data_IF_982945241965
#
_entry.id   IF_982945241965
#
_cell.length_a   1.000
_cell.length_b   1.000
_cell.length_c   1.000
_cell.angle_alpha   90.00
_cell.angle_beta   90.00
_cell.angle_gamma   90.00
#
_symmetry.space_group_name_H-M   'P 1'
#
loop_
_entity.id
_entity.type
_entity.pdbx_description
1 polymer ?
#
# COMPACT_ATOMS: atom_id res chain seq x y z
N UNK A 1 -7.49 17.65 -27.90
CA UNK A 1 -8.49 17.65 -28.36
C UNK A 1 -9.67 17.12 -27.61
N UNK A 2 -9.23 16.06 -26.93
CA UNK A 2 -10.02 14.43 -26.39
C UNK A 2 -9.96 14.96 -24.06
N UNK A 3 -9.17 16.02 -24.23
CA UNK A 3 -9.21 16.56 -22.57
C UNK A 3 -10.18 17.74 -22.68
N UNK A 4 -10.31 18.60 -23.63
CA UNK A 4 -11.12 19.66 -23.49
C UNK A 4 -12.22 19.29 -23.24
N UNK A 5 -12.61 18.54 -24.51
CA UNK A 5 -14.38 17.89 -24.38
C UNK A 5 -14.43 17.24 -22.80
N UNK A 6 -13.66 16.65 -22.34
CA UNK A 6 -13.64 15.98 -20.99
C UNK A 6 -14.33 16.71 -19.78
N UNK A 7 -13.43 18.27 -20.19
CA UNK A 7 -13.44 18.88 -19.13
C UNK A 7 -14.44 20.18 -19.30
N UNK A 8 -15.04 20.11 -20.63
CA UNK A 8 -16.37 20.76 -20.51
C UNK A 8 -17.80 20.18 -20.23
N UNK A 9 -17.48 18.73 -20.24
CA UNK A 9 -18.13 17.43 -20.26
C UNK A 9 -19.06 17.09 -18.42
N UNK A 10 -17.52 16.95 -17.99
CA UNK A 10 -17.30 16.42 -16.48
C UNK A 10 -18.01 17.38 -15.82
N UNK A 11 -18.15 18.57 -15.69
CA UNK A 11 -18.96 19.88 -14.59
C UNK A 11 -20.43 19.65 -14.92
N UNK A 12 -21.15 19.32 -15.95
CA UNK A 12 -22.20 19.13 -16.55
C UNK A 12 -23.16 17.38 -15.62
N UNK A 13 -22.10 16.74 -16.21
CA UNK A 13 -22.09 15.10 -15.71
C UNK A 13 -22.11 14.94 -14.02
N UNK A 14 -21.16 15.69 -13.82
CA UNK A 14 -21.37 15.97 -11.84
C UNK A 14 -22.80 16.71 -11.38
N UNK A 15 -22.64 17.96 -12.46
CA UNK A 15 -24.07 18.12 -11.30
C UNK A 15 -25.51 17.41 -11.85
N UNK A 16 -25.27 16.73 -12.79
CA UNK A 16 -26.74 16.00 -13.22
C UNK A 16 -26.51 15.21 -12.38
N UNK A 17 -25.77 14.50 -11.85
CA UNK A 17 -25.71 13.28 -10.64
C UNK A 17 -26.24 14.04 -9.30
N UNK A 18 -25.65 14.86 -8.93
CA UNK A 18 -25.36 15.99 -7.52
C UNK A 18 -27.13 16.23 -7.45
N UNK A 19 -27.60 17.00 -8.68
CA UNK A 19 -29.40 17.54 -8.46
C UNK A 19 -30.18 15.98 -8.62
N UNK A 20 -29.50 15.19 -8.93
CA UNK A 20 -30.36 13.66 -9.44
C UNK A 20 -30.68 12.82 -8.08
N UNK A 21 -29.03 13.33 -7.28
CA UNK A 21 -29.21 12.22 -5.98
C UNK A 21 -30.11 13.26 -4.80
N UNK A 22 -30.03 14.52 -4.82
CA UNK A 22 -30.75 15.56 -4.23
C UNK A 22 -32.34 15.33 -4.30
N UNK A 23 -32.54 15.01 -5.06
CA UNK A 23 -34.14 14.71 -5.52
C UNK A 23 -34.97 15.83 -4.99
N UNK A 24 -34.67 17.38 -5.44
CA UNK A 24 -35.59 18.21 -4.73
C UNK A 24 -36.78 18.19 -5.98
N UNK A 25 -37.88 18.59 -4.99
CA UNK A 25 -39.23 19.02 -5.93
C UNK A 25 -39.26 20.17 -6.70
N UNK A 26 -38.78 21.53 -6.29
CA UNK A 26 -38.75 22.36 -7.55
C UNK A 26 -37.61 22.37 -8.58
N UNK A 27 -38.22 22.64 -9.88
CA UNK A 27 -37.76 22.81 -11.25
C UNK A 27 -36.53 24.00 -11.48
N UNK A 28 -37.19 24.64 -10.64
CA UNK A 28 -36.21 26.47 -11.11
C UNK A 28 -34.85 26.28 -10.01
N UNK A 29 -35.16 25.41 -9.32
CA UNK A 29 -34.22 25.30 -8.18
C UNK A 29 -33.18 24.51 -8.72
N UNK A 30 -33.81 23.15 -9.23
CA UNK A 30 -32.87 22.08 -10.10
C UNK A 30 -32.43 22.79 -11.08
N UNK A 31 -32.90 23.90 -11.78
CA UNK A 31 -32.41 24.37 -13.38
C UNK A 31 -31.12 25.13 -12.63
N UNK A 32 -31.28 26.40 -11.83
CA UNK A 32 -30.28 27.37 -10.71
C UNK A 32 -28.59 26.01 -11.01
N UNK A 33 -29.19 25.07 -10.01
CA UNK A 33 -27.82 24.37 -9.37
C UNK A 33 -27.09 23.72 -10.56
N UNK A 34 -28.30 22.71 -11.73
CA UNK A 34 -27.26 22.48 -12.97
C UNK A 34 -26.71 23.57 -13.60
N UNK A 35 -27.21 24.84 -13.41
CA UNK A 35 -26.33 26.12 -14.38
C UNK A 35 -25.36 26.49 -13.33
N UNK A 36 -25.12 26.04 -12.20
CA UNK A 36 -24.31 26.84 -11.47
C UNK A 36 -23.38 25.89 -11.52
N UNK A 37 -23.62 24.70 -10.70
CA UNK A 37 -22.66 23.30 -10.69
C UNK A 37 -22.00 22.76 -11.47
N UNK A 38 -22.94 23.26 -13.14
CA UNK A 38 -22.61 22.61 -14.06
C UNK A 38 -21.61 23.28 -15.06
N UNK A 39 -21.49 24.40 -14.70
CA UNK A 39 -20.33 25.86 -15.02
C UNK A 39 -18.95 24.55 -15.54
N UNK A 40 -18.58 25.71 -16.27
CA UNK A 40 -17.11 25.36 -16.59
C UNK A 40 -15.76 24.95 -15.59
N UNK A 41 -15.39 23.97 -15.45
CA UNK A 41 -14.36 23.71 -13.99
C UNK A 41 -13.35 25.21 -14.27
N UNK A 42 -13.21 25.32 -12.77
CA UNK A 42 -12.87 26.43 -12.19
C UNK A 42 -13.65 27.62 -12.31
N UNK A 43 -14.96 27.92 -12.60
CA UNK A 43 -15.48 28.97 -12.35
C UNK A 43 -16.44 29.00 -11.21
N UNK A 44 -16.32 30.43 -10.85
CA UNK A 44 -17.62 30.59 -9.61
C UNK A 44 -18.74 29.49 -9.40
N UNK A 45 -18.83 28.70 -8.62
CA UNK A 45 -20.22 27.62 -8.66
C UNK A 45 -20.15 26.77 -9.44
N UNK A 46 -19.34 26.23 -9.88
CA UNK A 46 -18.79 24.98 -10.29
C UNK A 46 -18.69 23.79 -9.94
N UNK A 47 -19.16 22.94 -9.98
CA UNK A 47 -18.82 21.54 -8.76
C UNK A 47 -17.27 21.06 -9.37
N UNK A 48 -16.96 21.40 -10.38
CA UNK A 48 -15.06 20.97 -10.06
C UNK A 48 -14.68 22.46 -10.38
N UNK A 49 -13.29 21.87 -9.76
CA UNK A 49 -12.52 23.02 -9.94
C UNK A 49 -11.36 23.47 -10.89
N UNK A 50 -10.65 24.27 -11.19
CA UNK A 50 -9.78 24.09 -12.14
C UNK A 50 -8.98 22.56 -12.36
N UNK A 51 -9.32 22.53 -13.44
CA UNK A 51 -8.24 21.17 -13.66
C UNK A 51 -6.89 21.54 -13.80
N UNK A 52 -5.98 20.83 -12.60
CA UNK A 52 -4.36 21.10 -12.52
C UNK A 52 -3.66 19.94 -13.21
N UNK A 53 -2.88 19.56 -14.20
CA UNK A 53 -2.27 18.72 -15.13
C UNK A 53 -0.90 18.60 -14.22
N UNK A 54 -0.41 17.85 -13.42
CA UNK A 54 0.80 18.20 -12.92
C UNK A 54 1.70 16.67 -13.78
N UNK A 55 2.71 17.16 -14.21
CA UNK A 55 3.66 15.89 -14.59
C UNK A 55 4.18 14.68 -13.08
N UNK A 56 3.85 14.10 -13.29
CA UNK A 56 4.71 12.86 -12.64
C UNK A 56 5.65 12.88 -13.03
N UNK A 57 6.72 13.76 -12.46
CA UNK A 57 8.11 13.14 -12.12
C UNK A 57 8.59 11.27 -11.80
N UNK A 58 9.09 10.92 -12.73
CA UNK A 58 9.24 9.72 -12.99
C UNK A 58 10.05 9.22 -11.42
N UNK A 59 10.18 8.55 -10.70
CA UNK A 59 11.28 8.05 -9.71
C UNK A 59 12.27 7.92 -10.02
N UNK A 60 13.58 7.86 -9.33
CA UNK A 60 14.58 8.02 -10.08
C UNK A 60 14.98 6.18 -9.76
N UNK A 61 14.82 5.23 -10.31
CA UNK A 61 15.09 3.96 -10.62
C UNK A 61 17.01 3.52 -10.19
N UNK A 62 16.84 2.76 -9.23
CA UNK A 62 18.46 2.52 -8.90
C UNK A 62 19.35 2.12 -10.07
N UNK A 63 20.38 2.88 -10.40
CA UNK A 63 20.87 2.33 -11.44
C UNK A 63 21.62 0.81 -11.41
N UNK A 64 21.63 -0.01 -12.54
CA UNK A 64 21.75 -1.09 -12.48
C UNK A 64 20.63 -2.50 -11.80
N UNK A 65 19.83 -2.05 -11.17
CA UNK A 65 18.42 -2.36 -10.27
C UNK A 65 19.00 -3.21 -9.13
N UNK A 66 18.26 -4.60 -9.46
CA UNK A 66 18.98 -6.08 -8.08
C UNK A 66 20.28 -5.78 -8.28
N UNK A 67 20.79 -5.70 -9.34
CA UNK A 67 22.46 -5.41 -9.62
C UNK A 67 22.95 -4.71 -8.81
N UNK A 68 22.36 -2.81 -9.03
CA UNK A 68 23.12 -2.05 -8.44
C UNK A 68 22.95 -1.78 -6.32
N UNK A 69 22.76 -3.11 -6.04
CA UNK A 69 22.42 -2.94 -4.31
C UNK A 69 24.15 -3.36 -3.89
N UNK A 70 23.94 -1.95 -3.19
CA UNK A 70 25.41 -2.57 -2.13
C UNK A 70 25.53 -4.10 -1.55
N UNK A 71 26.72 -4.69 -1.62
CA UNK A 71 27.11 -5.75 -1.37
C UNK A 71 26.49 -6.08 0.15
N UNK A 72 25.77 -7.43 0.25
CA UNK A 72 25.54 -7.78 1.68
C UNK A 72 24.24 -6.04 2.89
N UNK A 73 23.73 -5.61 1.60
CA UNK A 73 22.98 -4.27 2.40
C UNK A 73 21.63 -5.11 2.27
N UNK A 74 21.32 -6.51 1.77
CA UNK A 74 19.69 -7.67 2.27
C UNK A 74 20.84 -8.81 1.92
N UNK A 75 20.30 -9.89 2.27
CA UNK A 75 20.28 -11.02 2.45
C UNK A 75 20.02 -12.12 1.61
N UNK A 76 20.77 -12.72 0.76
CA UNK A 76 20.33 -13.39 -0.38
C UNK A 76 19.06 -13.58 -0.82
N UNK A 77 18.79 -14.61 0.72
CA UNK A 77 17.18 -14.93 0.21
C UNK A 77 16.16 -13.99 0.25
N UNK A 78 16.65 -13.28 0.96
CA UNK A 78 15.69 -11.95 0.87
C UNK A 78 15.60 -10.76 -0.62
N UNK A 79 16.77 -11.10 -1.16
CA UNK A 79 16.63 -10.84 -2.73
C UNK A 79 16.24 -11.66 -3.94
N UNK A 80 16.44 -12.81 -3.45
CA UNK A 80 15.93 -14.10 -4.07
C UNK A 80 13.87 -13.85 -4.23
N UNK A 81 13.40 -13.65 -3.03
CA UNK A 81 12.35 -13.54 -2.96
C UNK A 81 11.68 -12.01 -3.77
N UNK A 82 12.06 -10.94 -3.26
CA UNK A 82 11.90 -9.96 -4.05
C UNK A 82 12.41 -9.80 -5.55
N UNK A 83 13.11 -10.76 -5.89
CA UNK A 83 13.46 -10.34 -7.41
C UNK A 83 11.36 -11.04 -7.88
N UNK A 84 10.97 -11.80 -7.67
CA UNK A 84 10.34 -12.60 -8.17
C UNK A 84 8.76 -11.58 -7.59
N UNK A 85 8.64 -10.79 -6.91
CA UNK A 85 7.53 -10.06 -6.09
C UNK A 85 7.45 -9.00 -6.39
N UNK A 86 8.53 -8.25 -6.26
CA UNK A 86 8.75 -6.61 -6.56
C UNK A 86 9.62 -6.31 -7.70
N UNK A 87 9.03 -4.93 -7.76
CA UNK A 87 10.10 -4.51 -9.14
C UNK A 87 11.30 -3.96 -8.99
N UNK A 88 12.29 -3.92 -9.64
CA UNK A 88 13.55 -3.40 -9.11
C UNK A 88 13.55 -1.52 -8.42
N UNK A 89 14.35 -1.59 -7.63
CA UNK A 89 14.02 -0.51 -6.24
C UNK A 89 14.89 0.88 -6.77
N UNK A 90 13.41 1.73 -6.43
CA UNK A 90 14.32 3.12 -6.47
C UNK A 90 15.45 3.85 -5.59
N UNK A 91 16.46 4.40 -5.88
CA UNK A 91 17.21 5.38 -5.07
C UNK A 91 16.59 5.20 -3.79
N UNK A 92 15.82 5.71 -3.28
CA UNK A 92 14.95 6.41 -2.36
C UNK A 92 14.62 5.23 -1.70
N UNK A 93 14.50 3.93 -1.88
CA UNK A 93 14.20 2.64 -1.47
C UNK A 93 15.60 2.06 -0.49
N UNK A 94 16.67 1.99 -1.54
CA UNK A 94 17.79 1.45 -1.15
C UNK A 94 18.71 2.57 0.06
N UNK A 95 18.31 4.06 -0.45
CA UNK A 95 18.47 4.61 0.63
C UNK A 95 17.90 4.71 2.54
N UNK A 96 16.64 4.34 1.89
CA UNK A 96 16.07 3.89 3.83
C UNK A 96 16.75 2.51 3.77
N UNK A 97 16.53 1.79 2.87
CA UNK A 97 17.34 0.11 3.74
C UNK A 97 18.93 0.25 4.10
N UNK A 98 19.59 0.96 3.59
CA UNK A 98 20.79 1.37 4.09
C UNK A 98 20.72 1.64 5.37
N UNK A 99 19.78 2.79 6.17
CA UNK A 99 19.68 3.12 7.18
C UNK A 99 18.72 2.26 8.17
N UNK A 100 17.89 1.58 7.64
CA UNK A 100 16.93 0.42 8.72
C UNK A 100 17.60 -1.18 8.79
N UNK A 101 19.03 -1.43 8.02
CA UNK A 101 19.58 -2.42 7.83
C UNK A 101 20.82 -2.51 8.22
N UNK A 102 21.20 -1.50 8.23
CA UNK A 102 23.04 -0.87 9.00
C UNK A 102 22.90 -1.91 10.28
N UNK A 103 24.18 -1.73 10.77
CA UNK A 103 24.53 -2.26 12.52
C UNK A 103 24.05 -1.47 13.15
N UNK A 104 23.82 0.19 13.26
CA UNK A 104 23.21 0.85 13.52
C UNK A 104 22.11 1.44 13.13
N UNK A 105 20.62 0.58 13.09
CA UNK A 105 19.48 1.23 12.36
C UNK A 105 19.12 2.41 13.17
N UNK A 106 18.64 3.23 12.61
CA UNK A 106 18.33 4.40 12.41
C UNK A 106 16.49 4.24 12.13
N UNK A 107 15.86 5.43 12.90
CA UNK A 107 14.78 5.58 12.56
C UNK A 107 14.63 6.68 11.15
N UNK A 108 13.74 5.84 10.60
CA UNK A 108 13.63 6.79 8.96
C UNK A 108 12.20 7.61 8.46
N UNK A 109 12.14 8.35 8.10
CA UNK A 109 10.70 9.13 7.66
C UNK A 109 11.26 9.60 6.49
N UNK A 110 10.20 8.56 5.37
CA UNK A 110 10.21 8.67 4.31
C UNK A 110 8.70 9.71 3.78
N UNK A 111 9.33 10.97 2.61
CA UNK A 111 8.44 11.95 2.18
C UNK A 111 8.34 11.82 0.89
N UNK A 112 7.00 10.88 0.06
CA UNK A 112 7.42 10.70 -1.25
C UNK A 112 5.82 11.05 -1.59
N UNK A 113 5.91 11.11 -2.66
CA UNK A 113 4.24 11.19 -3.46
C UNK A 113 3.66 9.64 -3.64
N UNK A 114 2.31 9.65 -4.15
CA UNK A 114 1.76 7.90 -4.10
C UNK A 114 2.13 7.66 -5.16
N UNK A 115 2.57 5.81 -4.60
CA UNK A 115 3.12 5.03 -6.32
C UNK A 115 4.16 4.87 -5.77
N UNK A 116 5.02 5.71 -4.91
CA UNK A 116 6.41 5.52 -5.46
C UNK A 116 7.36 4.53 -4.84
N UNK A 117 6.45 3.54 -4.01
CA UNK A 117 6.91 2.19 -3.65
C UNK A 117 7.52 2.52 -2.03
N UNK A 118 6.70 3.67 -1.71
CA UNK A 118 7.04 4.20 0.04
C UNK A 118 6.95 2.67 0.78
N UNK A 119 6.06 1.73 0.42
CA UNK A 119 5.84 -0.03 0.84
C UNK A 119 7.32 -0.45 1.04
N UNK A 120 7.56 -0.72 -0.12
CA UNK A 120 9.13 -1.12 0.26
C UNK A 120 9.74 -0.56 0.67
N UNK A 121 10.09 1.00 1.24
CA UNK A 121 11.22 1.21 1.81
C UNK A 121 10.97 0.35 3.26
N UNK A 122 9.86 0.35 4.07
CA UNK A 122 9.90 -0.25 5.77
C UNK A 122 9.66 -1.59 5.28
N UNK A 123 9.15 -2.19 4.20
CA UNK A 123 8.49 -3.79 4.50
C UNK A 123 9.68 -4.76 4.06
N UNK A 124 10.76 -4.00 3.18
CA UNK A 124 12.07 -4.61 2.66
C UNK A 124 13.07 -5.34 3.59
N UNK A 125 12.93 -3.94 4.50
CA UNK A 125 13.90 -4.34 5.63
C UNK A 125 13.23 -5.13 7.05
N UNK A 126 11.66 -5.05 6.82
CA UNK A 126 11.08 -6.16 7.85
C UNK A 126 11.44 -7.09 7.52
N UNK A 127 11.17 -7.87 6.18
CA UNK A 127 11.39 -8.56 5.78
C UNK A 127 13.07 -9.16 5.79
N UNK A 128 13.65 -8.59 5.41
CA UNK A 128 15.11 -8.96 5.78
C UNK A 128 15.33 -9.27 7.28
N UNK A 129 15.04 -8.39 8.44
CA UNK A 129 15.53 -8.83 9.66
C UNK A 129 14.59 -10.29 10.06
N UNK A 130 13.51 -10.72 9.43
CA UNK A 130 12.75 -11.87 9.53
C UNK A 130 13.38 -12.79 9.03
N UNK A 131 14.23 -12.93 7.97
CA UNK A 131 15.25 -14.13 7.40
C UNK A 131 16.51 -14.24 8.11
N UNK A 132 17.22 -13.23 8.30
CA UNK A 132 18.01 -13.11 9.52
C UNK A 132 18.06 -14.24 10.41
N UNK A 133 16.66 -13.63 11.13
CA UNK A 133 16.70 -14.08 12.45
C UNK A 133 16.09 -15.79 12.20
N UNK A 134 15.45 -16.11 11.41
CA UNK A 134 15.09 -17.34 11.20
C UNK A 134 15.71 -18.20 9.64
N UNK A 135 16.98 -18.28 10.47
CA UNK A 135 17.71 -19.16 9.27
C UNK A 135 17.94 -18.95 8.02
N UNK A 136 17.41 -17.93 7.30
CA UNK A 136 17.21 -17.59 6.15
C UNK A 136 15.95 -18.19 5.82
N UNK A 137 14.90 -17.83 6.82
CA UNK A 137 13.36 -18.13 6.67
C UNK A 137 13.59 -20.09 6.73
N UNK A 138 14.10 -20.37 7.38
CA UNK A 138 13.89 -22.31 7.10
C UNK A 138 13.59 -22.31 8.73
N UNK A 139 13.36 -21.89 9.54
CA UNK A 139 12.85 -21.92 11.08
C UNK A 139 11.94 -20.87 11.85
N UNK A 140 10.70 -21.07 12.21
CA UNK A 140 9.82 -20.45 12.55
C UNK A 140 10.11 -19.66 13.93
N UNK A 141 10.23 -18.33 13.45
CA UNK A 141 9.90 -17.23 14.51
C UNK A 141 9.00 -17.52 15.68
N UNK A 142 9.57 -17.21 17.05
CA UNK A 142 8.26 -16.85 18.25
C UNK A 142 8.09 -15.51 18.39
N UNK A 143 7.09 -14.82 18.86
CA UNK A 143 6.26 -14.07 19.29
C UNK A 143 6.54 -13.02 18.28
N UNK A 144 5.90 -11.79 18.38
CA UNK A 144 5.67 -10.42 17.12
C UNK A 144 6.79 -10.41 17.22
N UNK A 145 8.00 -9.78 15.99
CA UNK A 145 8.92 -9.48 15.57
C UNK A 145 8.82 -8.57 14.51
N UNK A 146 7.74 -7.42 14.18
CA UNK A 146 7.61 -6.43 13.49
C UNK A 146 6.13 -5.78 13.72
N UNK A 147 5.58 -4.42 14.03
CA UNK A 147 4.02 -4.18 13.78
C UNK A 147 4.04 -3.37 12.74
N UNK A 148 3.63 -2.88 12.01
CA UNK A 148 3.04 -2.47 10.54
C UNK A 148 1.96 -1.50 11.53
N UNK A 149 1.07 0.08 11.74
CA UNK A 149 0.39 1.00 12.08
C UNK A 149 -0.16 1.30 10.64
N UNK A 150 -1.59 1.45 10.82
CA UNK A 150 -2.16 1.72 9.29
C UNK A 150 -3.16 2.87 10.30
N UNK A 151 -3.57 3.92 9.53
CA UNK A 151 -4.49 5.24 10.15
C UNK A 151 -5.72 4.42 9.99
N UNK A 152 -6.38 3.48 9.12
CA UNK A 152 -7.21 3.52 7.66
C UNK A 152 -7.45 2.15 7.43
N UNK A 153 -8.76 1.65 7.58
CA UNK A 153 -8.67 -0.01 7.21
C UNK A 153 -8.87 -0.27 5.85
N UNK A 154 -9.27 0.72 5.35
CA UNK A 154 -9.39 0.57 3.52
C UNK A 154 -8.12 0.46 2.90
N UNK A 155 -6.88 0.36 3.18
CA UNK A 155 -5.69 -0.06 2.44
C UNK A 155 -5.31 -1.74 2.80
N UNK A 156 -5.69 -2.39 3.67
CA UNK A 156 -5.68 -3.48 4.51
C UNK A 156 -5.98 -4.73 3.37
N UNK A 157 -6.77 -4.88 2.66
CA UNK A 157 -6.88 -5.76 1.60
C UNK A 157 -5.62 -5.83 0.54
N UNK A 158 -5.45 -4.64 0.02
CA UNK A 158 -4.48 -4.66 -1.05
C UNK A 158 -2.63 -4.73 -0.48
N UNK A 159 -2.80 -4.68 1.38
CA UNK A 159 -1.17 -5.19 1.46
C UNK A 159 -2.04 -6.30 2.17
N UNK A 160 -3.00 -7.16 2.30
CA UNK A 160 -2.79 -8.53 2.36
C UNK A 160 -2.21 -9.16 1.50
N UNK A 161 -2.80 -8.84 0.20
CA UNK A 161 -2.26 -9.85 -0.99
C UNK A 161 -1.08 -9.87 -1.75
N UNK A 162 -0.30 -8.19 -1.31
CA UNK A 162 1.35 -8.27 -1.05
C UNK A 162 2.02 -9.45 0.04
N UNK A 163 1.41 -9.02 1.40
CA UNK A 163 2.18 -9.93 2.17
C UNK A 163 2.32 -11.16 2.06
N UNK A 164 0.85 -11.68 1.39
CA UNK A 164 0.47 -12.92 0.87
C UNK A 164 2.18 -13.52 -0.10
N UNK A 165 2.35 -12.78 -0.77
CA UNK A 165 2.87 -13.02 -2.02
C UNK A 165 4.82 -13.14 -1.46
N UNK A 166 4.72 -12.25 -0.61
CA UNK A 166 6.17 -12.11 0.00
C UNK A 166 6.34 -12.81 0.85
N UNK A 167 5.86 -13.73 1.87
CA UNK A 167 5.23 -14.73 2.64
C UNK A 167 5.43 -16.08 2.35
N UNK A 168 4.67 -16.23 1.12
CA UNK A 168 4.62 -17.79 0.19
C UNK A 168 5.74 -18.84 0.66
N UNK A 169 7.16 -18.16 -0.14
CA UNK A 169 8.46 -19.03 0.00
C UNK A 169 8.82 -19.04 0.98
N UNK A 170 8.41 -19.16 2.27
CA UNK A 170 8.98 -19.19 3.67
C UNK A 170 8.30 -20.26 4.40
N UNK A 171 6.89 -21.08 3.41
CA UNK A 171 6.14 -22.15 4.10
C UNK A 171 5.68 -21.87 5.49
N UNK A 172 5.36 -20.96 6.05
CA UNK A 172 4.83 -20.41 7.38
C UNK A 172 6.04 -20.71 8.45
N UNK A 173 7.63 -20.94 7.91
CA UNK A 173 8.30 -20.67 9.00
C UNK A 173 8.01 -19.29 9.12
N UNK A 174 7.86 -17.81 8.02
CA UNK A 174 7.47 -16.44 7.97
C UNK A 174 5.98 -16.30 8.18
N UNK A 175 5.49 -15.46 9.32
CA UNK A 175 4.19 -15.24 8.72
C UNK A 175 3.61 -13.88 9.22
N UNK A 176 2.42 -13.59 8.75
CA UNK A 176 2.04 -12.20 9.10
C UNK A 176 0.41 -12.28 9.66
N UNK A 177 0.10 -11.36 10.29
CA UNK A 177 -1.17 -11.56 10.56
C UNK A 177 -1.89 -9.72 10.83
N UNK A 178 -3.04 -9.97 10.39
CA UNK A 178 -3.98 -8.50 9.86
C UNK A 178 -4.83 -8.33 11.98
N UNK A 179 -4.59 -7.30 12.33
CA UNK A 179 -5.28 -6.76 13.49
C UNK A 179 -6.02 -5.82 13.63
N UNK A 180 -7.29 -6.10 13.36
CA UNK A 180 -8.70 -5.04 12.94
C UNK A 180 -10.01 -5.00 13.69
N UNK A 181 -10.78 -3.98 13.98
CA UNK A 181 -11.89 -4.13 14.99
C UNK A 181 -12.94 -5.67 14.73
N UNK A 182 -12.28 -6.02 13.06
CA UNK A 182 -13.16 -6.98 13.08
C UNK A 182 -12.33 -8.29 13.57
N UNK A 183 -11.62 -8.39 13.87
CA UNK A 183 -10.62 -9.64 13.83
C UNK A 183 -11.03 -10.39 15.32
N UNK A 184 -11.47 -11.45 15.66
CA UNK A 184 -12.47 -11.69 16.61
C UNK A 184 -11.40 -11.87 17.95
N UNK A 185 -12.15 -11.39 18.99
CA UNK A 185 -11.48 -11.29 20.54
C UNK A 185 -10.25 -12.55 20.91
N UNK A 186 -11.75 -13.52 20.12
CA UNK A 186 -11.34 -15.55 20.64
C UNK A 186 -11.53 -16.26 19.45
N UNK A 187 -10.23 -17.18 19.00
CA UNK A 187 -10.20 -18.12 18.25
C UNK A 187 -10.08 -19.11 19.07
N UNK A 188 -11.39 -19.94 18.53
CA UNK A 188 -11.23 -21.18 19.16
C UNK A 188 -10.19 -22.02 19.22
N UNK A 189 -9.39 -22.88 20.03
CA UNK A 189 -8.27 -23.71 19.75
C UNK A 189 -8.91 -24.75 18.70
N UNK A 190 -8.68 -24.55 17.57
CA UNK A 190 -8.56 -25.71 16.69
C UNK A 190 -7.94 -25.89 15.55
N UNK A 191 -6.69 -26.20 15.51
CA UNK A 191 -5.59 -27.17 14.97
C UNK A 191 -4.21 -27.20 15.66
N UNK A 192 -4.48 -27.79 16.69
CA UNK A 192 -3.08 -28.90 16.92
C UNK A 192 -3.49 -30.21 15.87
N UNK A 193 -3.20 -30.56 14.78
CA UNK A 193 -2.90 -31.06 13.59
C UNK A 193 -2.96 -31.28 12.29
N UNK A 194 -2.30 -31.63 11.32
CA UNK A 194 -1.62 -30.79 10.20
C UNK A 194 -2.59 -30.96 8.91
N UNK A 195 -2.80 -30.56 8.19
CA UNK A 195 -2.76 -30.37 6.97
C UNK A 195 -2.19 -29.40 6.15
N UNK A 196 -1.14 -28.94 4.70
CA UNK A 196 -0.93 -27.80 4.50
C UNK A 196 -1.66 -27.13 3.20
N UNK A 197 -2.78 -25.94 4.24
CA UNK A 197 -3.40 -25.69 2.94
C UNK A 197 -3.42 -23.66 3.01
N UNK A 198 -2.47 -23.17 2.25
CA UNK A 198 -2.57 -21.48 2.10
C UNK A 198 -2.13 -21.03 3.40
N UNK A 199 -1.60 -19.75 3.37
CA UNK A 199 -1.10 -19.18 4.46
C UNK A 199 -2.37 -18.31 4.96
N UNK A 200 -3.08 -19.48 5.98
CA UNK A 200 -4.01 -18.57 6.36
C UNK A 200 -3.95 -17.57 7.16
N UNK A 201 -4.20 -16.72 7.42
CA UNK A 201 -4.32 -15.40 7.85
C UNK A 201 -4.56 -15.77 9.38
N UNK A 202 -3.80 -15.74 10.12
CA UNK A 202 -4.01 -16.10 11.20
C UNK A 202 -4.25 -15.17 12.05
N UNK A 203 -5.59 -15.16 12.72
CA UNK A 203 -6.33 -14.23 13.16
C UNK A 203 -5.66 -14.56 14.92
N UNK A 204 -4.06 -13.94 15.04
CA UNK A 204 -3.60 -14.15 16.56
C UNK A 204 -3.67 -13.54 17.50
N UNK A 205 -4.37 -13.40 18.51
CA UNK A 205 -4.63 -12.12 19.61
C UNK A 205 -2.68 -11.77 20.23
N UNK A 206 -2.29 -10.85 20.21
CA UNK A 206 -1.43 -10.26 20.27
C UNK A 206 -1.05 -10.58 21.97
N UNK A 207 -0.75 -11.52 22.20
CA UNK A 207 -0.01 -11.70 24.01
C UNK A 207 1.46 -11.32 24.39
N UNK A 208 1.46 -10.26 24.96
CA UNK A 208 2.47 -9.40 25.25
C UNK A 208 3.60 -10.69 25.89
#
# INVERSE_FOLDING_TARGET
MEIERLLARLPRDAADAIVGMARLRSVDLNRHLREGLGARAGQPNSALSEPFVEGAYPWLPLEGGWGGLPAGLLHPRTLEVLREVAYPPYTHQVDAWKQLCGERAASVIVSSGTGSGKTECFLTPILDGLVRSSDSGAKPLEGVRALMLYPLNALIASQEERLSKWFAPFGGALRYCLYNGDTPESVRSTAARGEPSAPKTTHKTMRR
#
